data_IF_766587482310
#
_entry.id   IF_766587482310
#
_cell.length_a   1.000
_cell.length_b   1.000
_cell.length_c   1.000
_cell.angle_alpha   90.00
_cell.angle_beta   90.00
_cell.angle_gamma   90.00
#
_symmetry.space_group_name_H-M   'P 1'
#
loop_
_entity.id
_entity.type
_entity.pdbx_description
1 polymer ?
#
# COMPACT_ATOMS: atom_id res chain seq x y z
N UNK A 1 -4.59 7.49 -9.59
CA UNK A 1 -4.44 7.44 -8.74
C UNK A 1 -3.97 8.54 -7.70
N UNK A 2 -4.29 9.26 -6.73
CA UNK A 2 -3.09 10.31 -6.20
C UNK A 2 -2.93 9.49 -4.54
N UNK A 3 -1.67 9.65 -4.75
CA UNK A 3 -0.75 8.93 -3.29
C UNK A 3 -0.70 10.28 -2.40
N UNK A 4 -1.25 10.20 -1.56
CA UNK A 4 -1.26 10.85 -0.27
C UNK A 4 -0.50 10.72 1.11
N UNK A 5 0.33 11.56 1.88
CA UNK A 5 0.75 10.84 2.98
C UNK A 5 -0.93 10.94 3.90
N UNK A 6 -0.61 9.98 4.86
CA UNK A 6 -2.05 9.21 5.83
C UNK A 6 -2.52 8.33 5.20
N UNK A 7 -2.55 8.04 3.81
CA UNK A 7 -3.45 6.92 3.57
C UNK A 7 -2.81 5.61 4.23
N UNK A 8 -3.69 4.69 4.18
CA UNK A 8 -3.24 3.21 5.01
C UNK A 8 -3.29 2.64 3.75
N UNK A 9 -2.40 1.33 3.49
CA UNK A 9 -2.85 0.37 2.53
C UNK A 9 -2.41 -1.37 3.25
N UNK A 10 -3.29 -2.04 3.11
CA UNK A 10 -3.10 -3.44 3.32
C UNK A 10 -2.31 -4.18 2.58
N UNK A 11 -1.80 -5.48 2.89
CA UNK A 11 -1.83 -6.42 1.77
C UNK A 11 -2.68 -7.01 0.87
N UNK A 12 -2.01 -6.93 -0.54
CA UNK A 12 -3.33 -7.61 -2.04
C UNK A 12 -3.22 -9.18 -1.78
N UNK A 13 -2.29 -9.61 -0.99
CA UNK A 13 -1.82 -11.25 -0.79
C UNK A 13 -2.88 -11.51 0.07
N UNK A 14 -4.16 -11.96 -0.06
CA UNK A 14 -5.10 -12.94 0.81
C UNK A 14 -3.75 -14.06 1.71
N UNK A 15 -3.19 -14.57 1.76
CA UNK A 15 -2.37 -15.63 2.28
C UNK A 15 -1.21 -14.65 3.17
N UNK A 16 -0.99 -13.11 2.91
CA UNK A 16 -0.20 -12.31 3.68
C UNK A 16 -1.06 -12.14 4.99
N UNK A 17 -1.91 -13.12 5.56
CA UNK A 17 -2.58 -12.27 6.73
C UNK A 17 -1.70 -11.72 8.07
N UNK A 18 -0.68 -12.03 7.98
CA UNK A 18 0.49 -11.40 9.40
C UNK A 18 1.46 -10.56 8.44
N UNK A 19 0.77 -9.53 7.51
CA UNK A 19 1.43 -8.61 7.25
C UNK A 19 0.39 -6.83 7.68
N UNK A 20 1.10 -6.31 8.49
CA UNK A 20 0.75 -5.33 8.99
C UNK A 20 0.10 -4.20 7.48
N UNK A 21 -0.48 -3.42 7.99
CA UNK A 21 -0.96 -2.41 6.96
C UNK A 21 0.10 -1.58 6.95
N UNK A 22 0.44 -0.57 5.58
CA UNK A 22 1.29 0.23 5.77
C UNK A 22 0.91 1.83 5.66
N UNK A 23 1.79 2.68 5.86
CA UNK A 23 0.90 4.25 5.99
C UNK A 23 1.87 5.00 5.25
N UNK A 24 1.68 5.78 4.07
CA UNK A 24 2.51 6.77 3.71
C UNK A 24 2.97 7.48 3.87
N UNK A 25 3.92 7.70 4.39
CA UNK A 25 4.61 9.18 5.28
C UNK A 25 5.33 10.47 4.17
N UNK A 26 5.91 10.22 3.26
CA UNK A 26 5.99 11.03 2.16
C UNK A 26 5.80 9.89 1.27
N UNK A 27 5.81 11.22 0.08
CA UNK A 27 5.87 11.14 -1.54
C UNK A 27 5.70 11.99 -2.02
N UNK A 28 7.31 12.47 -3.01
CA UNK A 28 7.34 13.24 -4.10
C UNK A 28 7.13 13.41 -5.64
N UNK A 29 6.38 12.39 -5.94
CA UNK A 29 5.59 12.32 -7.42
C UNK A 29 6.65 11.32 -7.88
N UNK A 30 7.55 11.01 -7.54
CA UNK A 30 8.27 9.98 -8.19
C UNK A 30 7.92 8.69 -8.06
N UNK A 31 8.99 7.55 -8.87
CA UNK A 31 8.38 5.86 -8.50
C UNK A 31 8.34 5.56 -7.23
N UNK A 32 8.95 5.71 -6.22
CA UNK A 32 8.62 5.70 -4.87
C UNK A 32 7.82 6.52 -3.36
N UNK A 33 7.15 5.42 -2.85
CA UNK A 33 6.74 6.19 -1.89
C UNK A 33 7.32 5.84 -0.54
N UNK A 34 7.60 6.41 0.54
CA UNK A 34 7.95 5.90 1.91
C UNK A 34 6.63 5.86 2.82
N UNK A 35 6.78 4.63 3.75
CA UNK A 35 6.01 4.21 4.29
C UNK A 35 6.20 3.77 5.78
N UNK A 36 5.94 3.91 6.74
CA UNK A 36 5.94 3.09 7.58
C UNK A 36 4.80 2.07 8.15
N UNK A 37 5.13 0.96 9.14
CA UNK A 37 3.87 0.32 9.59
C UNK A 37 2.78 1.25 10.16
N UNK A 38 1.56 0.89 9.50
CA UNK A 38 0.65 1.76 9.80
C UNK A 38 0.00 1.94 11.45
N UNK A 39 -0.02 1.00 12.24
CA UNK A 39 -0.05 1.17 13.68
C UNK A 39 1.09 1.22 14.54
N UNK A 40 2.16 1.20 14.17
CA UNK A 40 2.88 1.02 15.10
C UNK A 40 4.28 2.58 14.49
N UNK A 41 3.99 3.10 13.63
CA UNK A 41 4.73 3.69 12.78
C UNK A 41 6.27 3.36 12.64
N UNK A 42 6.43 2.12 12.89
CA UNK A 42 8.04 1.94 12.56
C UNK A 42 7.81 1.13 11.39
N UNK A 43 9.60 0.28 11.32
CA UNK A 43 9.85 -0.27 9.99
C UNK A 43 9.83 0.92 8.86
N UNK A 44 10.40 2.01 8.34
CA UNK A 44 10.54 2.76 7.82
C UNK A 44 11.24 1.87 6.24
N UNK A 45 10.72 2.11 5.30
CA UNK A 45 10.69 1.86 4.52
C UNK A 45 10.32 2.72 2.75
N UNK A 46 10.89 2.33 1.52
CA UNK A 46 10.10 2.95 0.47
C UNK A 46 9.77 1.89 -0.73
N UNK A 47 8.63 2.09 -1.02
CA UNK A 47 8.41 1.16 -1.69
C UNK A 47 8.04 1.58 -3.55
N UNK A 48 7.62 1.08 -4.18
CA UNK A 48 7.55 1.12 -5.35
C UNK A 48 6.02 1.72 -5.42
N UNK A 49 5.76 2.64 -6.12
CA UNK A 49 4.04 3.52 -6.79
C UNK A 49 3.31 2.26 -6.87
N UNK A 50 3.97 1.30 -8.11
CA UNK A 50 3.94 0.32 -8.84
C UNK A 50 2.81 -0.79 -7.70
N UNK A 51 3.37 -0.51 -6.74
CA UNK A 51 2.96 -1.99 -5.73
C UNK A 51 1.81 -1.40 -4.94
N UNK A 52 1.35 0.16 -5.41
CA UNK A 52 -0.07 0.57 -4.62
C UNK A 52 -1.09 0.67 -5.32
N UNK A 53 -2.06 0.17 -5.04
CA UNK A 53 -3.30 -0.12 -5.75
C UNK A 53 -4.59 0.41 -4.92
N UNK A 54 -5.28 0.94 -5.81
CA UNK A 54 -6.76 1.68 -5.20
C UNK A 54 -7.63 0.35 -5.36
N UNK A 55 -7.50 -0.74 -5.48
CA UNK A 55 -8.85 -1.51 -6.24
C UNK A 55 -7.89 -3.06 -5.33
N UNK A 56 -8.91 -4.01 -4.97
CA UNK A 56 -8.23 -5.34 -4.87
C UNK A 56 -8.66 -6.02 -5.89
N UNK A 57 -8.89 -5.99 -6.89
CA UNK A 57 -9.07 -6.58 -8.36
C UNK A 57 -8.23 -5.74 -9.38
N UNK A 58 -7.92 -6.22 -10.14
CA UNK A 58 -7.05 -6.19 -11.15
C UNK A 58 -7.92 -5.62 -12.36
N UNK A 59 -7.83 -4.61 -13.28
CA UNK A 59 -8.60 -4.12 -14.48
C UNK A 59 -9.51 -5.29 -15.36
N UNK A 60 -9.16 -6.32 -15.13
CA UNK A 60 -9.74 -7.74 -15.73
C UNK A 60 -10.81 -8.42 -14.69
N UNK A 61 -10.96 -7.92 -13.35
CA UNK A 61 -12.20 -8.49 -12.25
C UNK A 61 -10.93 -9.22 -11.70
N UNK A 62 -9.94 -9.89 -11.82
CA UNK A 62 -9.40 -10.96 -10.47
C UNK A 62 -8.59 -10.33 -9.48
N UNK A 63 -9.14 -11.10 -8.32
CA UNK A 63 -8.10 -10.68 -7.05
C UNK A 63 -6.85 -10.56 -7.38
N UNK A 64 -6.42 -9.24 -6.68
CA UNK A 64 -4.71 -9.16 -6.47
C UNK A 64 -3.89 -10.38 -5.63
N UNK A 65 -2.95 -10.25 -6.01
CA UNK A 65 -2.28 -11.09 -4.98
C UNK A 65 -0.48 -10.76 -4.96
N UNK A 66 -0.65 -9.58 -5.18
CA UNK A 66 0.74 -8.94 -4.77
C UNK A 66 0.44 -7.30 -4.74
N UNK A 67 1.35 -6.89 -3.67
CA UNK A 67 1.10 -5.31 -4.13
C UNK A 67 0.41 -5.23 -2.47
N UNK A 68 0.06 -3.76 -2.14
CA UNK A 68 -0.43 -3.02 -0.96
C UNK A 68 -2.27 -2.88 -1.37
N UNK A 69 -3.08 -2.73 -1.30
CA UNK A 69 -4.31 -2.03 -1.72
C UNK A 69 -4.90 -0.68 -0.75
N UNK A 70 -5.46 0.23 -1.09
CA UNK A 70 -5.85 1.27 -0.35
C UNK A 70 -7.15 0.98 0.19
N UNK A 71 -6.80 1.11 1.89
CA UNK A 71 -7.79 0.65 2.49
C UNK A 71 -8.69 1.76 2.65
N UNK A 72 -9.84 1.99 2.34
CA UNK A 72 -11.12 2.93 2.50
C UNK A 72 -11.48 2.83 4.00
N UNK A 73 -10.79 4.07 4.99
CA UNK A 73 -11.72 4.02 5.56
C UNK A 73 -12.99 5.39 5.89
#
# INVERSE_FOLDING_TARGET
>A
MTIQPGQIYRSADPRDTHREPIRITAYDGTNRADVVDAYSGKKPRSILINSLHTSPTTKSGTPRRTGYVLEDT
#
